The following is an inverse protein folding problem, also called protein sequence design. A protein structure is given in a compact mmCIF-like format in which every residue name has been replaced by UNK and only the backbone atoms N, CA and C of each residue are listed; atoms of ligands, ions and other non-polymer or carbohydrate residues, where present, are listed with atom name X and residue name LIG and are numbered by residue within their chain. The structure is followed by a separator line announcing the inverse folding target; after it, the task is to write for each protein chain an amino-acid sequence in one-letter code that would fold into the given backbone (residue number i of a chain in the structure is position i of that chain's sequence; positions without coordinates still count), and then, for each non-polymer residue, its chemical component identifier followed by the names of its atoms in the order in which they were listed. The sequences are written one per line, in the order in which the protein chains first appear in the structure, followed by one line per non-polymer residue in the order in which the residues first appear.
data_IF_487956098866
#
_entry.id   IF_487956098866
#
_cell.length_a   1.000
_cell.length_b   1.000
_cell.length_c   1.000
_cell.angle_alpha   90.00
_cell.angle_beta   90.00
_cell.angle_gamma   90.00
#
_symmetry.space_group_name_H-M   'P 1'
#
loop_
_entity.id
_entity.type
_entity.pdbx_description
1 polymer ?
#
# COMPACT_ATOMS: atom_id res chain seq x y z
N UNK A 1 37.04 -34.76 -18.75
CA UNK A 1 36.07 -33.91 -18.72
C UNK A 1 35.31 -33.34 -17.31
N UNK A 2 35.84 -32.62 -16.34
CA UNK A 2 35.13 -32.56 -14.89
C UNK A 2 34.21 -31.09 -15.06
N UNK A 3 33.30 -31.58 -14.71
CA UNK A 3 32.12 -30.29 -14.37
C UNK A 3 32.52 -29.29 -13.92
N UNK A 4 33.50 -27.88 -14.39
CA UNK A 4 33.60 -26.97 -13.67
C UNK A 4 31.99 -26.03 -13.99
N UNK A 5 31.51 -25.97 -13.32
CA UNK A 5 29.92 -25.23 -13.09
C UNK A 5 30.90 -24.43 -12.38
N UNK A 6 30.96 -22.60 -12.82
CA UNK A 6 30.60 -21.46 -12.33
C UNK A 6 29.59 -21.01 -10.70
N UNK A 7 31.02 -21.50 -9.86
CA UNK A 7 30.06 -20.96 -8.38
C UNK A 7 29.48 -19.98 -8.32
N UNK A 8 28.00 -19.59 -8.35
CA UNK A 8 27.45 -18.30 -8.12
C UNK A 8 27.81 -18.14 -6.84
N UNK A 9 28.66 -16.58 -7.09
CA UNK A 9 28.73 -16.23 -5.57
C UNK A 9 27.25 -15.58 -5.46
N UNK A 10 26.79 -16.02 -4.60
CA UNK A 10 25.61 -15.29 -3.49
C UNK A 10 25.91 -14.49 -3.29
N UNK A 11 25.98 -13.33 -3.72
CA UNK A 11 25.51 -12.11 -3.10
C UNK A 11 24.77 -11.81 -1.76
N UNK A 12 24.66 -11.67 -0.46
CA UNK A 12 24.20 -11.73 0.35
C UNK A 12 23.29 -10.80 -0.29
N UNK A 13 22.21 -10.76 -0.35
CA UNK A 13 20.74 -10.33 -0.56
C UNK A 13 20.89 -9.53 1.11
N UNK A 14 21.29 -8.05 0.83
CA UNK A 14 20.98 -7.37 2.62
C UNK A 14 19.43 -7.27 1.69
N UNK A 15 18.84 -8.02 2.96
CA UNK A 15 17.96 -7.87 3.66
C UNK A 15 17.30 -6.14 3.27
N UNK A 16 16.88 -5.80 2.16
CA UNK A 16 16.10 -4.40 2.12
C UNK A 16 15.79 -4.27 3.31
N UNK A 17 16.31 -3.43 4.07
CA UNK A 17 15.73 -2.66 5.36
C UNK A 17 14.75 -1.96 4.83
N UNK A 18 13.21 -2.26 5.24
CA UNK A 18 11.98 -1.78 4.80
C UNK A 18 11.97 -0.43 5.63
N UNK A 19 12.21 0.78 4.88
CA UNK A 19 12.01 2.03 5.15
C UNK A 19 11.38 2.14 6.78
N UNK A 20 11.46 2.55 7.72
CA UNK A 20 11.29 2.52 8.97
C UNK A 20 9.83 3.33 9.44
N UNK A 21 9.37 3.86 8.12
CA UNK A 21 8.39 4.80 7.88
C UNK A 21 7.32 3.93 7.07
N UNK A 22 7.46 2.64 6.87
CA UNK A 22 6.32 1.57 6.01
C UNK A 22 5.87 0.52 7.33
N UNK A 23 7.05 0.32 8.05
CA UNK A 23 7.02 -0.30 9.46
C UNK A 23 6.36 0.58 10.13
N UNK A 24 4.40 0.68 9.78
CA UNK A 24 3.95 1.41 10.98
C UNK A 24 3.60 0.78 11.73
N UNK A 25 4.39 1.48 12.78
CA UNK A 25 4.59 0.77 13.89
C UNK A 25 3.20 -0.20 14.69
N UNK A 26 3.36 -1.28 14.46
CA UNK A 26 1.92 -1.97 14.82
C UNK A 26 1.64 -1.04 16.56
N UNK A 27 0.83 -0.86 16.62
CA UNK A 27 0.70 0.24 17.73
C UNK A 27 0.08 -1.28 18.63
N UNK A 28 0.47 -1.56 19.69
CA UNK A 28 0.27 -2.95 20.42
C UNK A 28 -1.30 -2.59 21.23
N UNK A 29 -1.75 -3.37 20.04
CA UNK A 29 -3.39 -3.69 20.21
C UNK A 29 -3.30 -4.12 21.85
N UNK A 30 -4.38 -3.84 22.61
CA UNK A 30 -4.42 -4.47 23.56
C UNK A 30 -5.06 -5.90 23.38
N UNK A 31 -4.74 -7.04 23.91
CA UNK A 31 -5.02 -8.23 23.56
C UNK A 31 -6.74 -8.33 23.70
N UNK A 32 -7.58 -7.91 24.36
CA UNK A 32 -9.19 -8.11 24.27
C UNK A 32 -9.09 -7.14 22.77
N UNK A 33 -8.89 -6.09 22.42
CA UNK A 33 -9.14 -5.52 21.01
C UNK A 33 -9.19 -6.52 20.20
N UNK A 34 -7.58 -6.88 19.97
CA UNK A 34 -6.91 -8.19 18.95
C UNK A 34 -8.39 -9.63 18.67
N UNK A 35 -8.88 -9.69 19.99
CA UNK A 35 -10.06 -10.93 20.05
C UNK A 35 -10.88 -10.45 19.40
N UNK A 36 -11.82 -9.73 19.79
CA UNK A 36 -12.83 -8.42 19.26
C UNK A 36 -12.79 -8.44 18.05
N UNK A 37 -11.62 -7.93 17.29
CA UNK A 37 -11.63 -7.73 16.05
C UNK A 37 -11.39 -9.50 14.93
N UNK A 38 -10.58 -10.27 15.59
CA UNK A 38 -10.88 -11.73 14.95
C UNK A 38 -12.26 -12.05 15.08
N UNK A 39 -13.29 -11.90 16.21
CA UNK A 39 -14.38 -12.55 15.87
C UNK A 39 -15.50 -11.00 14.83
N UNK A 40 -15.39 -9.72 14.91
CA UNK A 40 -16.36 -9.29 14.29
C UNK A 40 -15.49 -8.33 12.83
N UNK A 41 -14.12 -8.62 12.93
CA UNK A 41 -13.58 -7.62 11.47
C UNK A 41 -14.11 -8.71 10.17
N UNK A 42 -14.16 -8.47 9.27
CA UNK A 42 -13.83 -8.88 8.23
C UNK A 42 -12.21 -9.61 8.18
N UNK A 43 -11.98 -10.91 7.33
CA UNK A 43 -9.83 -11.01 6.84
C UNK A 43 -9.50 -10.42 6.22
N UNK A 44 -8.59 -10.28 7.02
CA UNK A 44 -7.17 -9.06 6.09
C UNK A 44 -7.26 -9.39 4.46
N UNK A 45 -7.59 -8.63 3.82
CA UNK A 45 -6.95 -8.56 2.38
C UNK A 45 -5.79 -8.94 1.75
N UNK A 46 -5.39 -9.61 0.92
CA UNK A 46 -3.97 -9.45 0.58
C UNK A 46 -3.13 -8.03 0.36
N UNK A 47 -2.04 -8.35 0.60
CA UNK A 47 -0.89 -6.73 0.24
C UNK A 47 -1.28 -6.44 -1.06
N UNK A 48 -1.13 -7.31 -2.32
CA UNK A 48 -1.76 -6.98 -3.42
C UNK A 48 -3.35 -6.87 -4.23
N UNK A 49 -4.43 -6.72 -2.22
CA UNK A 49 -5.54 -6.41 -3.11
C UNK A 49 -5.96 -4.89 -3.66
N UNK A 50 -7.11 -5.26 -4.14
CA UNK A 50 -7.81 -3.91 -4.92
C UNK A 50 -7.67 -2.88 -3.83
N UNK A 51 -7.88 -1.73 -4.40
CA UNK A 51 -8.38 -0.26 -3.25
C UNK A 51 -9.93 -0.41 -3.03
N UNK A 52 -10.72 -1.21 -3.20
CA UNK A 52 -12.01 -1.17 -3.51
C UNK A 52 -12.20 -2.42 -2.61
N UNK A 53 -11.25 -3.78 -2.55
CA UNK A 53 -11.18 -4.23 -1.13
C UNK A 53 -10.35 -4.28 0.25
N UNK A 54 -9.78 -3.11 -0.03
CA UNK A 54 -8.63 -2.69 1.11
C UNK A 54 -10.20 -1.44 2.09
N UNK A 55 -10.61 -0.78 1.14
CA UNK A 55 -11.51 0.16 1.94
C UNK A 55 -12.78 -0.70 2.25
N UNK A 56 -13.02 -1.66 1.51
CA UNK A 56 -14.17 -2.76 2.30
C UNK A 56 -13.99 -3.48 3.29
N UNK A 57 -12.67 -3.57 3.21
CA UNK A 57 -11.81 -3.99 4.80
C UNK A 57 -12.21 -2.81 5.91
N UNK A 58 -11.21 -1.46 5.17
CA UNK A 58 -11.51 -0.57 6.43
C UNK A 58 -12.34 -0.30 6.99
N UNK A 59 -13.99 -0.36 6.07
CA UNK A 59 -15.34 -0.07 6.66
C UNK A 59 -15.73 -1.39 7.79
N UNK A 60 -15.16 -2.41 7.08
CA UNK A 60 -15.92 -3.55 8.06
C UNK A 60 -15.13 -3.25 9.22
N UNK A 61 -13.60 -2.77 9.80
CA UNK A 61 -13.00 -2.76 10.85
C UNK A 61 -13.10 -1.63 11.79
N UNK A 62 -13.89 -0.35 11.16
CA UNK A 62 -14.72 0.44 11.31
C UNK A 62 -15.83 0.29 12.45
N UNK A 63 -16.56 -0.55 11.46
CA UNK A 63 -17.78 -1.12 11.84
C UNK A 63 -17.70 -1.72 12.74
N UNK A 64 -16.63 -2.49 13.02
CA UNK A 64 -16.68 -3.33 14.09
C UNK A 64 -16.18 -2.68 15.19
N UNK A 65 -15.45 -2.02 15.62
CA UNK A 65 -15.44 -0.72 16.50
C UNK A 65 -16.64 -0.28 17.31
N UNK A 66 -17.33 -0.08 16.71
CA UNK A 66 -19.00 1.04 16.55
C UNK A 66 -19.44 -0.26 17.20
N UNK A 67 -20.22 -1.44 16.59
CA UNK A 67 -20.78 -2.65 17.01
C UNK A 67 -20.14 -3.04 18.49
N UNK A 68 -19.03 -2.65 19.06
CA UNK A 68 -18.60 -2.92 20.03
C UNK A 68 -18.96 -2.13 21.15
N UNK A 69 -18.70 -0.52 20.71
CA UNK A 69 -19.65 0.10 21.31
C UNK A 69 -20.66 0.40 22.08
N UNK A 70 -22.04 0.15 20.81
CA UNK A 70 -23.51 -0.03 20.51
C UNK A 70 -23.24 -1.60 21.69
N UNK A 71 -22.77 -2.19 21.65
CA UNK A 71 -22.91 -3.80 22.51
C UNK A 71 -23.39 -3.23 23.73
N UNK A 72 -21.66 -2.15 24.26
CA UNK A 72 -21.65 -1.92 25.46
C UNK A 72 -23.02 -0.85 25.67
N UNK A 73 -23.06 0.27 24.64
CA UNK A 73 -24.64 0.53 25.25
C UNK A 73 -25.56 -0.06 25.60
N UNK A 74 -26.03 -1.40 24.47
CA UNK A 74 -26.98 -2.14 25.13
C UNK A 74 -27.02 -3.08 26.74
N UNK A 75 -25.79 -3.33 27.01
CA UNK A 75 -25.72 -3.79 27.95
C UNK A 75 -25.66 -2.72 29.20
N UNK A 76 -25.06 -1.39 29.18
CA UNK A 76 -25.84 -0.29 30.26
C UNK A 76 -27.07 0.12 30.06
N UNK A 77 -27.84 -0.28 28.89
CA UNK A 77 -28.94 0.01 29.02
C UNK A 77 -29.94 -0.87 30.13
N UNK A 78 -29.38 -2.43 30.38
CA UNK A 78 -30.40 -3.38 30.79
C UNK A 78 -30.95 -2.62 32.63
N UNK A 79 -30.11 -2.09 33.38
CA UNK A 79 -30.98 -1.86 34.55
C UNK A 79 -31.82 -0.86 34.30
N UNK A 80 -31.98 0.09 33.19
CA UNK A 80 -32.80 0.77 32.68
C UNK A 80 -34.06 0.10 32.57
N UNK A 81 -33.95 -1.06 32.05
CA UNK A 81 -35.40 -1.77 31.60
C UNK A 81 -36.12 -2.63 32.78
N UNK A 82 -35.25 -2.83 34.03
CA UNK A 82 -35.69 -3.31 35.12
C UNK A 82 -36.43 -2.33 36.35
N UNK A 83 -35.63 -1.11 36.24
CA UNK A 83 -36.02 0.54 37.11
C UNK A 83 -37.44 0.74 36.50
N UNK A 84 -37.12 0.77 35.20
CA UNK A 84 -37.89 1.74 34.36
C UNK A 84 -39.35 1.39 34.06
N UNK A 85 -40.20 2.68 34.04
CA UNK A 85 -41.72 2.37 33.67
C UNK A 85 -42.20 1.63 32.44
N UNK A 86 -41.17 1.22 31.18
CA UNK A 86 -41.14 0.66 30.49
C UNK A 86 -40.84 -0.79 29.99
N UNK A 87 -42.15 -1.83 30.70
CA UNK A 87 -41.69 -3.25 30.91
C UNK A 87 -41.27 -3.85 29.54
N UNK A 88 -41.66 -3.14 28.61
CA UNK A 88 -40.88 -3.52 26.88
C UNK A 88 -39.84 -3.58 26.73
N UNK A 89 -38.84 -2.57 27.53
CA UNK A 89 -37.49 -2.00 26.97
C UNK A 89 -36.56 -3.29 27.18
N UNK A 90 -36.97 -4.72 28.06
CA UNK A 90 -36.13 -5.72 28.15
C UNK A 90 -36.08 -6.11 27.11
N UNK A 91 -37.56 -6.78 26.23
CA UNK A 91 -37.33 -7.84 25.22
C UNK A 91 -36.95 -7.09 24.42
N UNK A 92 -37.18 -5.59 24.13
CA UNK A 92 -36.64 -4.74 23.04
C UNK A 92 -34.76 -4.72 22.99
N UNK A 93 -33.94 -4.62 24.17
CA UNK A 93 -32.76 -4.79 24.37
C UNK A 93 -32.23 -6.18 23.84
N UNK A 94 -33.27 -7.19 24.13
CA UNK A 94 -32.89 -8.76 23.59
C UNK A 94 -33.42 -8.68 21.96
N UNK A 95 -33.75 -8.70 21.83
CA UNK A 95 -34.25 -8.10 20.14
C UNK A 95 -32.95 -7.35 19.33
N UNK A 96 -32.21 -6.37 19.75
CA UNK A 96 -31.37 -5.71 19.71
C UNK A 96 -29.78 -5.85 19.50
N UNK A 97 -29.93 -6.85 20.79
CA UNK A 97 -28.21 -7.63 21.01
C UNK A 97 -28.75 -8.93 19.59
N UNK A 98 -29.55 -9.69 19.57
CA UNK A 98 -30.04 -10.83 18.53
C UNK A 98 -29.36 -10.21 17.15
N UNK A 99 -30.16 -8.67 16.86
CA UNK A 99 -29.86 -8.27 15.73
C UNK A 99 -28.40 -7.53 15.71
N UNK A 100 -28.08 -7.62 16.34
CA UNK A 100 -26.40 -7.04 16.72
C UNK A 100 -25.57 -8.31 16.48
N UNK A 101 -25.69 -9.27 17.08
CA UNK A 101 -25.29 -10.79 16.92
C UNK A 101 -25.21 -11.06 15.23
N UNK A 102 -25.92 -10.72 14.44
CA UNK A 102 -26.84 -11.34 12.95
C UNK A 102 -25.16 -9.77 12.54
N UNK A 103 -25.73 -8.66 12.78
CA UNK A 103 -25.00 -7.78 12.07
C UNK A 103 -23.20 -8.22 12.51
N UNK A 104 -22.70 -8.53 13.04
CA UNK A 104 -21.56 -8.83 13.40
C UNK A 104 -20.90 -9.94 12.86
N UNK A 105 -22.06 -11.43 12.90
CA UNK A 105 -21.81 -12.13 11.65
C UNK A 105 -21.83 -11.70 9.95
N UNK A 106 -22.42 -11.08 9.74
CA UNK A 106 -22.30 -10.58 8.38
C UNK A 106 -21.07 -8.94 8.18
N UNK A 107 -20.90 -8.78 9.53
CA UNK A 107 -19.55 -7.83 8.85
C UNK A 107 -18.32 -8.90 8.80
N UNK A 108 -18.50 -9.66 9.72
CA UNK A 108 -17.14 -10.74 9.55
C UNK A 108 -17.06 -11.50 7.83
N UNK A 109 -17.98 -12.16 7.75
CA UNK A 109 -18.27 -12.20 6.17
C UNK A 109 -17.74 -11.49 4.95
N UNK A 110 -17.50 -10.40 5.62
CA UNK A 110 -17.56 -9.42 4.18
C UNK A 110 -19.12 -8.53 3.67
N UNK A 111 -20.12 -8.78 4.21
CA UNK A 111 -20.89 -8.21 3.85
C UNK A 111 -21.19 -6.86 4.37
N UNK A 112 -20.71 -5.84 4.61
CA UNK A 112 -20.26 -4.49 5.42
C UNK A 112 -21.38 -3.66 5.32
N UNK A 113 -22.16 -3.71 3.94
CA UNK A 113 -23.28 -2.88 3.47
C UNK A 113 -24.52 -3.75 4.61
N UNK A 114 -24.46 -4.85 3.87
CA UNK A 114 -25.75 -5.49 4.87
C UNK A 114 -26.12 -5.50 6.12
N UNK A 115 -24.99 -5.81 7.08
CA UNK A 115 -24.51 -5.79 8.48
C UNK A 115 -24.59 -4.61 8.65
N UNK A 116 -24.27 -3.10 8.04
CA UNK A 116 -25.22 -1.73 8.20
C UNK A 116 -26.22 -1.33 8.08
N UNK A 117 -27.18 -2.31 7.39
CA UNK A 117 -28.20 -2.00 7.21
C UNK A 117 -29.27 -2.29 8.68
N UNK A 118 -29.00 -3.77 9.00
CA UNK A 118 -29.22 -4.19 10.00
C UNK A 118 -28.75 -3.40 11.44
N UNK A 119 -27.85 -2.81 11.81
CA UNK A 119 -27.53 -1.89 12.48
C UNK A 119 -28.45 -0.90 12.70
N UNK A 120 -28.18 -0.31 11.56
CA UNK A 120 -29.19 1.13 11.66
C UNK A 120 -30.28 0.77 11.58
N UNK A 121 -31.19 0.09 11.51
CA UNK A 121 -32.29 -0.32 11.60
C UNK A 121 -33.12 -0.66 13.08
N UNK A 122 -31.44 -1.49 13.73
CA UNK A 122 -31.80 -2.31 14.84
C UNK A 122 -31.93 -0.53 15.88
N UNK A 123 -30.54 0.57 15.42
CA UNK A 123 -30.85 1.43 16.26
C UNK A 123 -31.52 2.85 16.21
N UNK A 124 -32.44 2.59 15.03
CA UNK A 124 -33.78 3.19 14.58
C UNK A 124 -34.57 2.15 15.26
N UNK A 125 -34.94 1.49 15.37
CA UNK A 125 -35.76 0.61 16.22
C UNK A 125 -35.90 0.53 17.18
N UNK A 126 -34.85 0.79 18.25
CA UNK A 126 -34.55 0.59 19.73
C UNK A 126 -35.27 1.82 20.70
N UNK A 127 -34.89 3.31 19.91
CA UNK A 127 -35.14 4.18 20.26
C UNK A 127 -36.81 4.44 20.19
N UNK A 128 -37.26 4.00 18.98
CA UNK A 128 -38.17 4.57 18.09
C UNK A 128 -39.88 3.51 18.91
N UNK A 129 -39.35 2.02 19.23
CA UNK A 129 -40.15 1.04 19.67
C UNK A 129 -40.36 1.47 21.52
N UNK A 130 -39.27 2.15 21.80
CA UNK A 130 -39.10 2.56 23.57
C UNK A 130 -40.05 3.62 23.28
N UNK A 131 -40.16 4.74 22.34
CA UNK A 131 -40.94 5.82 22.79
C UNK A 131 -42.47 5.28 22.65
N UNK A 132 -42.53 4.81 21.52
CA UNK A 132 -43.98 4.14 21.02
C UNK A 132 -44.96 3.21 22.06
N UNK A 133 -44.30 2.37 22.85
CA UNK A 133 -44.72 1.68 24.23
C UNK A 133 -44.28 1.77 25.48
N UNK A 134 -44.21 3.40 24.62
CA UNK A 134 -43.98 3.79 26.88
C UNK A 134 -46.01 4.04 27.47
N UNK A 135 -45.81 3.59 28.91
CA UNK A 135 -47.10 3.38 28.91
C UNK A 135 -47.21 4.90 29.40
N UNK A 136 -48.81 5.23 29.39
CA UNK A 136 -49.04 6.62 29.32
C UNK A 136 -48.67 7.56 28.50
N UNK A 137 -47.81 7.45 27.12
CA UNK A 137 -47.60 7.87 25.94
C UNK A 137 -46.76 8.79 26.46
N UNK A 138 -46.39 9.63 25.94
CA UNK A 138 -45.26 11.06 25.64
C UNK A 138 -45.46 11.53 26.78
N UNK A 139 -44.27 11.67 27.56
CA UNK A 139 -44.25 12.42 28.86
C UNK A 139 -42.70 13.12 28.54
N UNK A 140 -42.34 14.45 29.61
CA UNK A 140 -41.40 15.12 29.59
C UNK A 140 -40.03 14.00 29.64
N UNK A 141 -40.12 13.14 30.47
CA UNK A 141 -39.07 12.17 30.95
C UNK A 141 -38.84 11.18 29.31
N UNK A 142 -39.82 11.29 28.36
CA UNK A 142 -39.48 10.43 27.11
C UNK A 142 -38.93 11.69 25.97
N UNK A 143 -38.99 12.74 26.41
CA UNK A 143 -38.68 13.92 25.38
C UNK A 143 -36.65 13.67 25.08
N UNK A 144 -35.66 13.30 26.49
CA UNK A 144 -34.18 13.31 26.66
C UNK A 144 -34.13 11.92 24.93
N UNK A 145 -35.25 10.63 25.29
CA UNK A 145 -35.02 9.50 24.09
C UNK A 145 -34.86 9.83 22.61
N UNK A 146 -35.38 11.06 21.90
CA UNK A 146 -35.28 11.54 20.53
C UNK A 146 -33.99 11.92 20.74
N UNK A 147 -32.95 12.09 21.41
CA UNK A 147 -31.73 12.57 20.88
C UNK A 147 -30.93 11.13 20.97
N UNK A 148 -31.43 9.98 21.35
CA UNK A 148 -30.71 8.89 20.78
C UNK A 148 -30.86 8.32 19.18
N UNK A 149 -31.93 9.12 18.85
CA UNK A 149 -31.88 9.20 17.11
C UNK A 149 -31.23 9.36 16.60
N UNK A 150 -30.00 9.93 16.90
CA UNK A 150 -28.28 10.69 16.71
C UNK A 150 -27.89 9.47 16.61
N UNK A 151 -27.62 8.25 17.07
CA UNK A 151 -26.89 7.40 17.07
C UNK A 151 -27.09 6.62 15.85
N UNK A 152 -28.25 5.91 15.32
CA UNK A 152 -28.33 5.11 13.80
C UNK A 152 -27.64 6.43 13.01
N UNK A 153 -27.78 7.56 12.96
CA UNK A 153 -26.67 8.67 12.06
C UNK A 153 -25.07 8.53 12.07
N UNK A 154 -24.80 8.21 13.33
CA UNK A 154 -23.36 7.59 13.16
C UNK A 154 -23.40 6.19 12.96
N UNK A 155 -24.47 5.17 12.94
CA UNK A 155 -24.10 3.72 12.37
C UNK A 155 -23.95 4.08 10.71
N UNK A 156 -24.93 4.71 10.17
CA UNK A 156 -25.02 5.05 9.30
C UNK A 156 -23.70 5.49 8.23
N UNK A 157 -23.46 6.45 8.70
CA UNK A 157 -22.31 7.11 8.08
C UNK A 157 -20.87 5.99 8.08
N UNK A 158 -21.00 5.29 8.72
CA UNK A 158 -20.05 4.35 9.17
C UNK A 158 -20.02 3.17 8.50
N UNK A 159 -20.99 2.26 8.22
CA UNK A 159 -21.96 1.43 7.43
C UNK A 159 -21.50 2.12 6.45
N UNK A 160 -22.36 2.85 5.99
CA UNK A 160 -23.26 2.74 4.66
C UNK A 160 -22.48 4.32 3.88
N UNK A 161 -22.92 4.21 2.35
CA UNK A 161 -22.34 5.24 1.80
C UNK A 161 -23.36 6.57 2.45
N UNK A 162 -22.23 7.21 2.66
CA UNK A 162 -21.92 8.85 3.81
C UNK A 162 -23.60 9.20 3.23
N UNK A 163 -24.00 9.32 2.22
CA UNK A 163 -25.09 10.37 1.44
C UNK A 163 -26.49 9.63 2.53
N UNK A 164 -26.29 8.24 2.93
CA UNK A 164 -27.15 7.51 3.82
C UNK A 164 -27.86 7.98 5.38
N UNK A 165 -26.85 8.84 5.66
CA UNK A 165 -27.03 9.65 6.73
C UNK A 165 -28.26 10.84 6.37
N UNK A 166 -28.14 11.46 5.41
CA UNK A 166 -29.34 12.29 5.08
C UNK A 166 -30.95 11.90 5.02
N UNK A 167 -30.76 10.27 4.62
CA UNK A 167 -31.74 9.58 4.63
C UNK A 167 -32.66 9.36 6.01
N UNK A 168 -31.32 8.68 6.57
CA UNK A 168 -31.88 8.59 8.12
C UNK A 168 -32.20 9.42 8.75
N UNK A 169 -31.27 10.82 8.88
CA UNK A 169 -32.01 12.32 9.60
C UNK A 169 -33.33 12.61 8.80
N UNK A 170 -33.34 12.06 7.26
CA UNK A 170 -34.66 12.84 7.08
C UNK A 170 -36.16 11.82 8.18
N UNK A 171 -35.92 10.66 8.03
CA UNK A 171 -36.85 9.36 8.56
C UNK A 171 -36.63 9.75 10.00
N UNK A 172 -36.00 9.97 10.71
CA UNK A 172 -35.81 10.28 12.49
C UNK A 172 -36.70 11.61 12.85
N UNK A 173 -36.13 12.80 11.79
CA UNK A 173 -36.51 13.66 11.82
C UNK A 173 -38.44 13.99 11.60
N UNK A 174 -38.99 13.33 10.37
CA UNK A 174 -40.48 12.66 10.03
C UNK A 174 -40.64 11.91 11.28
N UNK A 175 -40.10 11.05 12.05
CA UNK A 175 -40.80 10.04 13.20
C UNK A 175 -40.91 11.30 13.96
N UNK A 176 -39.74 12.20 14.58
CA UNK A 176 -40.28 13.18 15.86
C UNK A 176 -41.36 13.95 15.53
N UNK A 177 -41.42 14.54 14.50
CA UNK A 177 -42.45 15.30 14.27
C UNK A 177 -43.82 14.54 14.10
N UNK A 178 -44.12 13.26 13.85
CA UNK A 178 -45.15 12.64 13.80
C UNK A 178 -45.42 12.18 15.27
N UNK A 179 -44.67 12.06 15.98
CA UNK A 179 -44.80 11.37 17.40
C UNK A 179 -45.44 12.42 18.26
N UNK A 180 -44.41 13.65 18.01
CA UNK A 180 -44.99 14.72 18.86
C UNK A 180 -46.49 15.37 18.16
N UNK A 181 -46.82 14.98 17.76
CA UNK A 181 -48.44 15.38 16.71
C UNK A 181 -49.21 14.37 17.09
N UNK A 182 -49.20 13.40 16.54
CA UNK A 182 -49.99 11.98 16.73
C UNK A 182 -50.31 11.46 18.10
N UNK A 183 -48.96 11.09 18.44
CA UNK A 183 -49.01 10.15 19.91
C UNK A 183 -49.70 10.27 21.19
N UNK A 184 -50.23 9.81 22.05
CA UNK A 184 -50.98 10.04 23.20
C UNK A 184 -49.79 10.78 23.90
N UNK A 185 -50.30 12.24 24.81
CA UNK A 185 -49.47 12.62 25.38
C UNK A 185 -49.91 12.97 26.94
N UNK A 186 -48.86 13.08 27.98
CA UNK A 186 -49.71 13.53 29.22
C UNK A 186 -50.33 14.94 28.86
N UNK A 187 -50.76 15.16 30.19
CA UNK A 187 -51.66 16.77 30.05
C UNK A 187 -50.66 17.86 30.54
N UNK A 188 -49.66 17.61 30.99
CA UNK A 188 -48.30 18.50 31.70
C UNK A 188 -47.88 18.60 30.20
N UNK A 189 -47.22 17.73 29.01
CA UNK A 189 -46.46 17.76 28.08
C UNK A 189 -47.46 18.61 27.14
N UNK A 190 -48.96 18.02 26.90
CA UNK A 190 -50.33 18.48 26.19
C UNK A 190 -50.07 20.30 26.27
N UNK A 191 -49.93 21.25 27.46
CA UNK A 191 -49.93 22.05 28.01
C UNK A 191 -48.59 23.14 27.84
N UNK A 192 -47.62 22.30 27.54
CA UNK A 192 -46.29 23.15 26.92
C UNK A 192 -45.78 23.13 26.04
N UNK A 193 -46.14 21.74 25.10
CA UNK A 193 -46.61 21.74 24.04
C UNK A 193 -47.49 22.81 23.05
N UNK A 194 -48.70 23.33 23.48
CA UNK A 194 -49.17 24.22 23.17
C UNK A 194 -48.54 25.43 22.99
N UNK A 195 -47.51 25.89 24.00
CA UNK A 195 -47.06 27.08 24.06
C UNK A 195 -46.03 27.19 23.49
N UNK A 196 -45.10 25.91 23.29
CA UNK A 196 -43.77 25.87 22.63
C UNK A 196 -43.97 24.93 21.96
N UNK A 197 -44.22 24.64 21.41
CA UNK A 197 -43.82 23.25 20.22
C UNK A 197 -42.35 23.90 19.43
N UNK A 198 -42.72 24.66 18.54
CA UNK A 198 -41.29 24.81 18.06
C UNK A 198 -39.95 24.89 19.35
N UNK A 199 -40.39 25.51 20.28
CA UNK A 199 -39.18 25.43 21.51
C UNK A 199 -38.85 24.24 21.44
N UNK A 200 -39.03 23.10 21.47
CA UNK A 200 -39.32 21.87 21.81
C UNK A 200 -38.96 20.92 20.36
N UNK A 201 -39.19 21.18 19.27
CA UNK A 201 -39.04 20.21 17.94
C UNK A 201 -37.74 21.17 17.34
N UNK A 202 -37.63 22.28 17.51
CA UNK A 202 -36.36 22.71 16.64
C UNK A 202 -35.12 22.32 17.43
N UNK A 203 -34.44 22.21 18.75
CA UNK A 203 -33.25 21.68 18.82
C UNK A 203 -33.25 20.46 18.81
N UNK A 204 -34.16 19.20 18.67
CA UNK A 204 -33.75 17.93 18.40
C UNK A 204 -33.56 17.82 16.94
N UNK A 205 -34.57 18.56 16.23
CA UNK A 205 -34.61 18.12 14.17
C UNK A 205 -33.24 18.85 14.04
N UNK A 206 -32.70 20.28 14.58
CA UNK A 206 -31.65 21.30 14.49
C UNK A 206 -30.37 19.88 14.72
N UNK A 207 -30.72 19.05 15.52
CA UNK A 207 -29.06 18.80 16.17
C UNK A 207 -29.22 17.28 15.24
N UNK A 208 -29.75 16.70 14.87
CA UNK A 208 -30.09 15.75 13.62
C UNK A 208 -29.49 16.65 12.61
N UNK A 209 -29.96 17.07 11.84
CA UNK A 209 -29.35 17.83 10.85
C UNK A 209 -27.66 18.14 10.68
N UNK A 210 -27.35 18.71 11.93
CA UNK A 210 -26.20 19.46 12.19
C UNK A 210 -25.52 18.07 12.15
N UNK A 211 -25.48 17.17 13.02
CA UNK A 211 -24.68 15.99 13.34
C UNK A 211 -24.83 15.39 11.77
N UNK A 212 -25.71 15.47 11.22
CA UNK A 212 -25.56 14.01 9.03
C UNK A 212 -24.49 15.26 8.68
N UNK A 213 -24.85 16.71 8.47
CA UNK A 213 -23.76 17.61 7.91
C UNK A 213 -22.01 17.10 8.33
N UNK A 214 -22.14 17.31 9.60
CA UNK A 214 -20.77 17.29 10.24
C UNK A 214 -19.81 15.59 9.88
N UNK A 215 -20.94 14.83 10.36
CA UNK A 215 -20.49 13.43 9.91
C UNK A 215 -20.45 13.25 8.42
N UNK A 216 -21.12 13.57 8.11
CA UNK A 216 -21.17 13.60 6.40
C UNK A 216 -19.68 14.47 5.99
N UNK A 217 -19.54 15.44 6.07
CA UNK A 217 -18.23 15.78 6.07
C UNK A 217 -16.99 15.39 6.24
N UNK A 218 -17.30 14.98 7.60
CA UNK A 218 -15.88 13.77 8.56
C UNK A 218 -15.49 13.01 7.65
N UNK A 219 -16.64 12.26 7.18
CA UNK A 219 -16.28 10.74 6.76
C UNK A 219 -15.86 10.99 5.23
N UNK A 220 -15.98 11.50 4.48
CA UNK A 220 -15.98 12.34 3.47
C UNK A 220 -14.61 13.34 3.00
N UNK A 221 -14.33 13.83 3.98
CA UNK A 221 -12.84 14.29 4.49
C UNK A 221 -11.78 13.13 4.49
N UNK A 222 -12.00 12.13 5.64
CA UNK A 222 -11.42 11.05 5.83
C UNK A 222 -11.34 9.98 4.92
N UNK A 223 -11.69 10.05 3.47
CA UNK A 223 -12.00 9.52 2.57
C UNK A 223 -11.07 9.91 1.90
N UNK A 224 -11.39 11.04 1.32
CA UNK A 224 -10.16 11.98 0.71
C UNK A 224 -8.89 11.64 0.81
N UNK A 225 -8.63 12.28 1.97
CA UNK A 225 -7.21 12.44 3.05
C UNK A 225 -6.41 11.02 2.72
N UNK A 226 -7.45 9.67 2.44
CA UNK A 226 -6.75 8.69 2.82
C UNK A 226 -6.56 7.84 0.95
N UNK A 227 -7.04 8.54 0.25
CA UNK A 227 -7.06 8.42 -1.43
C UNK A 227 -5.86 8.86 -1.68
N UNK A 228 -5.59 10.51 -1.28
CA UNK A 228 -4.21 10.87 -1.44
C UNK A 228 -3.16 10.51 -0.50
N UNK A 229 -3.07 9.77 0.54
CA UNK A 229 -2.09 9.29 1.30
C UNK A 229 -1.84 8.08 0.96
N UNK A 230 -2.80 7.43 -0.09
CA UNK A 230 -2.48 6.30 -1.08
C UNK A 230 -1.59 6.24 -2.03
N UNK A 231 -2.04 7.36 -2.91
CA UNK A 231 -1.48 7.50 -3.79
C UNK A 231 0.18 8.04 -4.39
N UNK A 232 -0.01 8.88 -2.97
CA UNK A 232 1.54 9.60 -2.96
C UNK A 232 2.47 8.78 -2.07
N UNK A 233 1.98 7.11 -1.69
CA UNK A 233 2.86 6.15 -1.03
C UNK A 233 3.34 4.99 -2.75
N UNK A 234 2.08 5.63 -3.29
CA UNK A 234 2.04 4.66 -4.38
C UNK A 234 3.30 5.41 -5.80
N UNK A 235 3.34 6.74 -5.40
CA UNK A 235 4.18 7.44 -6.21
C UNK A 235 5.30 7.50 -5.37
N UNK A 236 5.87 7.37 -3.94
CA UNK A 236 7.36 7.55 -3.03
C UNK A 236 7.75 6.05 -4.12
N UNK A 237 6.92 4.57 -3.95
CA UNK A 237 7.37 3.82 -3.71
C UNK A 237 7.67 3.54 -5.71
N UNK A 238 7.34 3.86 -6.79
CA UNK A 238 7.65 4.20 -8.24
C UNK A 238 8.73 5.40 -8.43
N UNK A 239 8.99 6.40 -7.67
CA UNK A 239 10.27 7.40 -7.39
C UNK A 239 11.03 6.32 -7.04
N UNK A 240 11.13 5.86 -5.99
CA UNK A 240 12.48 5.10 -5.09
C UNK A 240 12.83 3.80 -6.23
N UNK A 241 11.89 3.07 -7.08
CA UNK A 241 12.14 2.07 -7.81
C UNK A 241 12.79 2.74 -9.47
N UNK A 242 12.27 3.63 -9.75
CA UNK A 242 13.12 4.40 -10.61
C UNK A 242 14.74 5.11 -10.23
N UNK A 243 14.87 5.52 -8.49
CA UNK A 243 15.95 6.31 -8.36
C UNK A 243 17.07 4.78 -8.90
N UNK A 244 16.39 3.83 -7.95
CA UNK A 244 17.43 2.77 -8.39
C UNK A 244 17.83 2.09 -9.14
N UNK A 245 16.85 2.10 -10.34
CA UNK A 245 17.11 1.50 -11.82
C UNK A 245 18.43 3.00 -12.33
N UNK A 246 17.73 4.01 -12.29
CA UNK A 246 18.86 5.33 -12.38
C UNK A 246 19.79 5.00 -12.04
N UNK A 247 20.88 4.71 -10.89
CA UNK A 247 21.92 4.31 -10.31
C UNK A 247 22.61 3.09 -10.81
N UNK A 248 21.22 1.93 -11.43
CA UNK A 248 22.04 0.61 -12.32
C UNK A 248 22.64 1.30 -13.40
N UNK A 249 21.86 1.88 -13.91
CA UNK A 249 22.18 2.71 -15.32
C UNK A 249 23.53 3.23 -15.57
N UNK A 250 23.47 4.41 -14.10
CA UNK A 250 24.74 5.05 -14.16
C UNK A 250 26.05 4.22 -13.84
N UNK A 251 26.11 3.16 -12.99
CA UNK A 251 27.13 2.32 -12.84
C UNK A 251 27.22 1.22 -14.02
N UNK A 252 26.42 1.00 -14.86
CA UNK A 252 26.77 0.10 -15.96
C UNK A 252 27.27 0.92 -16.92
N UNK A 253 27.01 2.48 -17.43
CA UNK A 253 27.56 3.73 -18.16
C UNK A 253 29.18 3.87 -17.73
N UNK A 254 29.44 4.11 -16.43
CA UNK A 254 30.32 4.02 -15.69
C UNK A 254 31.63 3.02 -15.86
N UNK A 255 30.98 1.50 -16.04
CA UNK A 255 31.77 0.99 -16.61
C UNK A 255 32.19 0.43 -17.99
N UNK A 256 30.76 1.21 -18.43
CA UNK A 256 31.13 1.03 -19.88
C UNK A 256 32.36 2.23 -20.34
N UNK A 257 32.34 3.24 -20.03
CA UNK A 257 33.47 4.10 -19.89
C UNK A 257 34.69 3.98 -19.59
N UNK A 258 34.96 3.39 -18.73
CA UNK A 258 36.15 3.07 -18.07
C UNK A 258 37.25 1.50 -19.39
N UNK A 259 35.95 0.77 -19.84
CA UNK A 259 36.73 -0.36 -20.00
C UNK A 259 36.48 0.35 -21.66
N UNK A 260 36.37 1.35 -22.39
CA UNK A 260 36.45 1.86 -23.55
C UNK A 260 37.94 2.48 -23.68
N UNK A 261 38.07 3.45 -22.81
CA UNK A 261 39.22 3.75 -22.50
C UNK A 261 40.12 2.91 -22.09
N UNK A 262 40.38 1.74 -21.48
CA UNK A 262 41.07 0.67 -21.48
C UNK A 262 41.37 0.25 -23.12
N UNK A 263 40.54 -0.12 -23.78
CA UNK A 263 40.48 -0.34 -25.87
C UNK A 263 41.37 0.88 -25.73
N UNK A 264 40.85 2.44 -25.89
CA UNK A 264 41.59 3.41 -26.29
C UNK A 264 43.13 3.57 -26.40
N UNK A 265 43.28 3.67 -24.66
CA UNK A 265 45.18 3.56 -24.10
C UNK A 265 45.65 2.06 -25.12
N UNK A 266 45.13 1.21 -25.03
CA UNK A 266 45.54 -0.13 -25.61
C UNK A 266 45.88 0.31 -27.35
N UNK A 267 45.22 0.70 -28.15
CA UNK A 267 45.23 1.41 -29.02
C UNK A 267 46.11 1.97 -29.46
N UNK A 268 46.34 3.21 -28.24
CA UNK A 268 47.47 4.30 -28.70
C UNK A 268 48.74 3.66 -28.14
N UNK A 269 48.96 2.80 -27.45
CA UNK A 269 50.24 1.95 -27.18
C UNK A 269 50.68 1.37 -28.14
N UNK A 270 49.69 0.43 -28.93
CA UNK A 270 49.94 -0.08 -30.58
C UNK A 270 50.47 0.83 -31.28
N UNK A 271 49.57 1.91 -31.39
CA UNK A 271 49.57 2.95 -32.59
C UNK A 271 51.61 3.23 -32.32
N UNK A 272 52.25 3.60 -30.86
CA UNK A 272 53.59 3.85 -30.41
C UNK A 272 53.81 2.86 -31.02
N UNK A 273 53.99 1.85 -31.35
CA UNK A 273 55.06 0.54 -31.86
C UNK A 273 55.02 -0.50 -30.77
N UNK A 274 53.94 -0.41 -29.51
CA UNK A 274 53.79 -1.48 -28.23
C UNK A 274 53.11 -2.39 -28.85
N UNK A 275 53.10 -3.58 -30.02
CA UNK A 275 52.37 -4.65 -29.95
C UNK A 275 52.42 -5.53 -29.24
N UNK A 276 53.04 -5.45 -28.03
CA UNK A 276 52.32 -6.25 -27.32
C UNK A 276 51.77 -6.16 -26.01
N UNK A 277 51.11 -5.11 -26.33
CA UNK A 277 49.73 -4.26 -25.53
C UNK A 277 48.65 -5.37 -25.71
N UNK A 278 47.97 -5.73 -24.73
CA UNK A 278 46.60 -6.64 -24.64
C UNK A 278 45.51 -5.63 -24.12
N UNK A 279 44.62 -5.47 -24.16
CA UNK A 279 43.18 -4.96 -23.50
C UNK A 279 43.12 -5.82 -22.71
N UNK A 280 43.10 -5.30 -21.09
CA UNK A 280 42.76 -6.33 -19.99
C UNK A 280 41.37 -5.95 -19.64
N UNK A 281 40.41 -6.92 -20.30
CA UNK A 281 38.70 -6.49 -19.57
C UNK A 281 38.49 -8.26 -19.67
N UNK A 282 38.00 -8.02 -18.33
CA UNK A 282 37.48 -9.66 -17.65
C UNK A 282 35.96 -9.99 -18.72
N UNK A 283 35.63 -11.74 -18.70
CA UNK A 283 34.63 -11.86 -18.83
C UNK A 283 33.25 -11.06 -18.44
N UNK A 284 33.35 -10.88 -17.55
CA UNK A 284 32.02 -10.12 -16.73
C UNK A 284 31.97 -8.94 -17.54
N UNK A 285 32.37 -7.88 -18.21
CA UNK A 285 32.76 -7.12 -19.26
C UNK A 285 32.11 -7.08 -20.41
N UNK A 286 30.45 -6.43 -20.85
CA UNK A 286 30.18 -6.34 -21.83
C UNK A 286 30.58 -5.78 -23.17
N UNK A 287 32.08 -5.48 -23.04
CA UNK A 287 32.80 -4.75 -24.04
C UNK A 287 33.90 -6.19 -24.12
N UNK A 288 33.52 -7.33 -23.74
CA UNK A 288 34.98 -8.53 -23.72
C UNK A 288 34.65 -9.05 -25.11
N UNK A 289 34.03 -9.20 -25.67
CA UNK A 289 34.02 -9.92 -26.99
C UNK A 289 34.81 -8.78 -27.99
N UNK A 290 34.43 -7.79 -27.97
CA UNK A 290 35.19 -6.82 -28.55
C UNK A 290 36.69 -6.69 -28.74
N UNK A 291 36.80 -6.47 -27.09
CA UNK A 291 38.16 -6.68 -26.73
C UNK A 291 38.87 -8.45 -27.13
N UNK A 292 38.13 -9.54 -27.25
CA UNK A 292 39.08 -10.49 -27.78
C UNK A 292 38.82 -10.35 -29.44
N UNK A 293 38.38 -10.16 -30.34
CA UNK A 293 38.57 -9.22 -31.90
C UNK A 293 39.94 -8.61 -31.55
N UNK A 294 39.98 -7.34 -31.16
CA UNK A 294 41.00 -6.97 -30.74
C UNK A 294 41.93 -7.19 -30.71
N UNK A 295 42.53 -8.29 -29.45
CA UNK A 295 43.71 -8.56 -29.20
C UNK A 295 43.90 -9.74 -30.34
N UNK A 296 42.96 -10.94 -30.62
CA UNK A 296 43.23 -11.30 -31.95
C UNK A 296 44.06 -10.46 -33.41
N UNK A 297 43.82 -10.23 -33.27
CA UNK A 297 43.64 -8.58 -34.46
C UNK A 297 45.61 -7.88 -34.63
N UNK A 298 45.73 -7.76 -33.14
CA UNK A 298 46.52 -7.64 -32.40
C UNK A 298 48.26 -8.49 -32.35
N UNK A 299 47.67 -10.14 -32.15
CA UNK A 299 48.47 -10.95 -31.91
C UNK A 299 48.72 -11.50 -33.62
N UNK A 300 48.18 -11.31 -34.52
CA UNK A 300 48.22 -11.46 -36.40
C UNK A 300 49.38 -10.48 -36.38
N UNK A 301 49.14 -8.80 -36.27
CA UNK A 301 49.72 -7.83 -36.47
C UNK A 301 51.47 -7.99 -36.17
N UNK A 302 51.65 -8.39 -34.42
CA UNK A 302 53.07 -9.00 -34.30
C UNK A 302 53.70 -9.51 -34.67
N UNK A 303 52.52 -11.00 -34.89
CA UNK A 303 53.48 -11.93 -35.60
C UNK A 303 53.70 -11.34 -37.43
N UNK A 304 52.97 -10.81 -38.30
CA UNK A 304 53.35 -10.53 -39.25
C UNK A 304 55.14 -9.42 -39.10
N UNK A 305 54.75 -8.91 -38.29
CA UNK A 305 56.05 -8.13 -37.91
C UNK A 305 57.34 -8.30 -37.60
N UNK A 306 57.01 -9.47 -36.39
CA UNK A 306 57.91 -10.77 -36.51
C UNK A 306 59.00 -11.54 -37.80
N UNK A 307 57.70 -11.79 -38.00
CA UNK A 307 58.36 -12.93 -39.50
C UNK A 307 58.80 -11.75 -40.72
N UNK A 308 58.49 -10.43 -40.87
CA UNK A 308 59.47 -8.94 -41.35
C UNK A 308 60.79 -9.29 -40.95
N UNK A 309 60.78 -8.96 -39.56
CA UNK A 309 62.00 -8.50 -39.11
C UNK A 309 62.70 -9.82 -39.35
N UNK A 310 62.52 -11.11 -38.88
CA UNK A 310 63.21 -12.42 -39.06
C UNK A 310 63.71 -12.05 -40.86
N UNK A 311 62.95 -12.01 -41.62
CA UNK A 311 62.68 -12.13 -43.13
C UNK A 311 63.89 -10.89 -43.46
N UNK A 312 63.72 -9.85 -42.75
CA UNK A 312 65.06 -8.97 -43.11
C UNK A 312 66.38 -9.39 -42.08
N UNK A 313 66.52 -9.92 -41.34
CA UNK A 313 67.44 -10.46 -40.88
C UNK A 313 68.22 -11.72 -41.77
N UNK A 314 67.58 -12.17 -42.38
CA UNK A 314 67.46 -14.01 -43.07
C UNK A 314 68.36 -12.45 -44.85
N UNK A 315 67.82 -12.04 -44.85
CA UNK A 315 68.53 -10.65 -46.41
C UNK A 315 69.53 -10.69 -46.17
N UNK A 316 70.05 -10.07 -44.81
CA UNK A 316 71.39 -9.20 -44.53
C UNK A 316 72.14 -10.33 -44.00
N UNK A 317 71.62 -11.79 -43.33
CA UNK A 317 72.56 -12.65 -43.88
C UNK A 317 72.82 -12.99 -44.78
N UNK A 318 71.96 -13.46 -45.95
CA UNK A 318 72.18 -13.96 -47.29
C UNK A 318 73.00 -13.10 -48.25
N UNK A 319 73.06 -11.90 -47.79
CA UNK A 319 74.19 -10.87 -48.36
C UNK A 319 75.78 -10.99 -47.86
N UNK A 320 75.73 -11.01 -46.07
CA UNK A 320 76.51 -11.37 -45.91
C UNK A 320 77.62 -12.81 -46.57
N UNK A 321 76.65 -13.68 -45.84
CA UNK A 321 77.10 -14.83 -46.56
C UNK A 321 77.61 -15.14 -48.32
N UNK A 322 76.97 -14.06 -49.17
CA UNK A 322 77.25 -13.99 -50.58
C UNK A 322 78.57 -13.46 -50.96
N UNK A 323 78.74 -12.20 -49.78
CA UNK A 323 79.97 -11.57 -49.94
C UNK A 323 81.24 -12.21 -49.81
N UNK A 324 81.00 -13.03 -48.44
CA UNK A 324 81.70 -13.61 -47.96
C UNK A 324 82.60 -15.19 -49.08
N UNK A 325 81.28 -15.38 -49.87
CA UNK A 325 81.32 -16.00 -50.94
C UNK A 325 82.42 -15.99 -51.97
N UNK A 326 82.20 -14.69 -52.70
CA UNK A 326 82.57 -14.17 -53.02
C UNK A 326 84.30 -13.66 -52.63
N UNK A 327 84.22 -13.42 -52.11
CA UNK A 327 85.96 -13.22 -51.21
C UNK A 327 86.85 -14.59 -51.21
N UNK A 328 85.78 -15.56 -50.89
CA UNK A 328 86.30 -17.09 -50.71
C UNK A 328 86.83 -17.23 -52.21
N UNK A 329 86.17 -17.07 -53.20
CA UNK A 329 86.35 -17.36 -54.66
C UNK A 329 87.36 -16.66 -54.92
N UNK A 330 88.04 -15.10 -54.77
CA UNK A 330 88.95 -14.65 -55.02
C UNK A 330 90.49 -14.83 -54.05
N UNK A 331 90.11 -15.68 -53.12
CA UNK A 331 91.38 -16.01 -52.21
C UNK A 331 91.49 -17.49 -52.98
N UNK A 332 90.54 -17.96 -53.88
CA UNK A 332 90.67 -19.67 -54.18
C UNK A 332 91.14 -19.67 -55.99
N UNK A 333 91.09 -18.67 -56.46
CA UNK A 333 91.42 -18.17 -57.74
C UNK A 333 92.82 -17.62 -57.78
N UNK A 334 94.06 -17.08 -56.79
CA UNK A 334 94.98 -16.41 -56.58
C UNK A 334 96.35 -17.63 -56.42
N UNK A 335 95.39 -18.93 -56.32
CA UNK A 335 96.62 -19.88 -55.82
C UNK A 335 96.88 -21.05 -56.90
N UNK A 336 97.06 -20.67 -58.49
CA UNK A 336 97.33 -21.53 -59.41
C UNK A 336 98.17 -20.92 -60.38
N UNK A 337 99.33 -20.12 -59.84
CA UNK A 337 100.19 -19.82 -60.48
C UNK A 337 102.16 -20.16 -59.77
#
# INVERSE_FOLDING_TARGET
MKDLSPRSTIVPQRDAQVPLYLTTRQRQESTFLRWWYRLASPPEPASTASFKEMEHFRRGRAGSQIIMALYLLLVISIPAGFVGTNIYLIPIVIGASLALIVGTMLNRVGKVNAAGIIVVLTFIAFPVVNIVTTPGGLSMMVLPLFGLLILPLLCAVSFLPPWWVFVVALGNSLFTLFSLIYLPRTAELSAILAIAFAGILTPIVLSQIIVSIVAFAWVQGTTRALSRADRAEELARLEHDLALQAEVAAQQKQQLETSIQKIVETHIRVANGDFNARVPLTQDNVLWQVSGSLNNLLARMQRWRQDSAELQQVKLALQQAREENGMLRRLLGNGTH
#
